data_IF_686509517354
#
_entry.id   IF_686509517354
#
_cell.length_a   1.000
_cell.length_b   1.000
_cell.length_c   1.000
_cell.angle_alpha   90.00
_cell.angle_beta   90.00
_cell.angle_gamma   90.00
#
_symmetry.space_group_name_H-M   'P 1'
#
loop_
_entity.id
_entity.type
_entity.pdbx_description
1 polymer ?
#
# COMPACT_ATOMS: atom_id res chain seq x y z
N UNK A 1 -17.26 -39.06 23.00
CA UNK A 1 -17.21 -38.84 21.89
C UNK A 1 -16.88 -37.33 22.01
N UNK A 2 -18.25 -36.34 22.47
CA UNK A 2 -18.17 -35.23 22.13
C UNK A 2 -17.18 -34.40 23.12
N UNK A 3 -17.15 -34.40 24.44
CA UNK A 3 -16.06 -34.60 25.71
C UNK A 3 -14.44 -34.66 25.12
N UNK A 4 -14.18 -35.65 24.82
CA UNK A 4 -12.77 -36.01 23.74
C UNK A 4 -12.63 -34.55 22.97
N UNK A 5 -13.22 -34.71 21.79
CA UNK A 5 -13.24 -33.40 20.68
C UNK A 5 -13.26 -31.70 21.45
N UNK A 6 -14.24 -31.79 22.54
CA UNK A 6 -13.71 -30.39 23.11
C UNK A 6 -12.22 -29.68 23.92
N UNK A 7 -11.88 -31.22 24.49
CA UNK A 7 -10.60 -31.42 25.29
C UNK A 7 -9.57 -30.79 24.11
N UNK A 8 -9.08 -31.47 23.28
CA UNK A 8 -8.41 -32.14 21.65
C UNK A 8 -8.55 -30.63 20.68
N UNK A 9 -9.42 -29.61 20.71
CA UNK A 9 -9.90 -28.12 20.22
C UNK A 9 -9.36 -27.32 21.02
N UNK A 10 -9.86 -27.20 22.67
CA UNK A 10 -9.17 -26.35 23.53
C UNK A 10 -7.75 -26.04 23.68
N UNK A 11 -7.03 -27.91 23.49
CA UNK A 11 -5.75 -27.64 23.55
C UNK A 11 -4.66 -27.70 22.40
N UNK A 12 -5.84 -27.57 20.71
CA UNK A 12 -5.24 -26.75 19.84
C UNK A 12 -5.61 -25.69 19.70
N UNK A 13 -6.19 -24.74 20.30
CA UNK A 13 -6.75 -23.36 20.63
C UNK A 13 -5.61 -22.50 21.36
N UNK A 14 -5.13 -23.26 22.36
CA UNK A 14 -4.45 -23.28 23.58
C UNK A 14 -2.83 -23.37 23.31
N UNK A 15 -2.59 -24.13 22.43
CA UNK A 15 -1.48 -24.15 21.65
C UNK A 15 -0.81 -23.37 20.87
N UNK A 16 -2.03 -23.06 20.04
CA UNK A 16 -1.78 -21.90 18.77
C UNK A 16 -1.65 -20.37 18.85
N UNK A 17 -2.47 -20.22 20.25
CA UNK A 17 -1.96 -19.02 21.46
C UNK A 17 -0.76 -18.80 21.60
N UNK A 18 -0.32 -19.87 22.21
CA UNK A 18 1.34 -20.10 22.84
C UNK A 18 2.40 -19.64 21.69
N UNK A 19 1.78 -20.30 20.52
CA UNK A 19 2.60 -20.31 19.33
C UNK A 19 2.65 -18.42 18.93
N UNK A 20 1.77 -18.15 18.92
CA UNK A 20 1.42 -16.65 18.60
C UNK A 20 2.07 -15.40 19.34
N UNK A 21 2.13 -15.76 20.69
CA UNK A 21 2.67 -15.11 21.71
C UNK A 21 4.30 -15.56 21.29
N UNK A 22 4.87 -16.43 21.49
CA UNK A 22 6.38 -17.31 20.85
C UNK A 22 6.83 -16.67 19.62
N UNK A 23 6.04 -16.60 18.52
CA UNK A 23 6.26 -15.54 17.47
C UNK A 23 6.29 -14.34 17.47
N UNK A 24 5.20 -13.64 18.07
CA UNK A 24 5.92 -12.72 18.59
C UNK A 24 7.05 -12.56 19.61
N UNK A 25 7.10 -13.15 20.49
CA UNK A 25 8.81 -12.65 21.62
C UNK A 25 10.33 -12.93 20.26
N UNK A 26 9.91 -14.16 19.68
CA UNK A 26 11.34 -14.16 18.67
C UNK A 26 11.68 -13.99 17.21
N UNK A 27 10.14 -13.21 17.12
CA UNK A 27 10.88 -12.28 15.97
C UNK A 27 10.77 -12.55 14.62
N UNK A 28 9.41 -14.12 14.37
CA UNK A 28 9.45 -14.41 12.87
C UNK A 28 7.91 -12.84 12.99
N UNK A 29 8.42 -12.07 12.16
CA UNK A 29 8.07 -11.05 11.73
C UNK A 29 7.84 -10.38 10.52
N UNK A 30 8.85 -11.43 9.49
CA UNK A 30 9.39 -10.96 8.09
C UNK A 30 7.93 -11.05 7.75
N UNK A 31 7.19 -10.27 6.96
CA UNK A 31 5.84 -10.15 6.06
C UNK A 31 6.38 -10.97 5.08
N UNK A 32 5.37 -11.85 4.48
CA UNK A 32 5.12 -12.75 4.05
C UNK A 32 4.47 -12.16 2.50
N UNK A 33 4.63 -12.04 1.28
CA UNK A 33 3.54 -12.02 -0.22
C UNK A 33 2.70 -13.02 0.03
N UNK A 34 1.15 -12.69 -0.04
CA UNK A 34 0.16 -13.02 -0.14
C UNK A 34 0.36 -12.58 -1.71
N UNK A 35 -0.58 -14.12 -2.22
CA UNK A 35 -0.52 -14.03 -3.97
C UNK A 35 -1.36 -12.39 -4.68
N UNK A 36 -1.47 -11.88 -3.57
CA UNK A 36 -2.41 -10.59 -4.56
C UNK A 36 -1.55 -9.05 -3.79
N UNK A 37 -0.42 -9.96 -3.75
CA UNK A 37 -0.10 -8.57 -3.28
C UNK A 37 0.47 -7.68 -1.75
N UNK A 38 -0.80 -8.61 -1.05
CA UNK A 38 -1.01 -7.80 0.60
C UNK A 38 0.32 -8.87 1.58
N UNK A 39 0.57 -7.97 2.08
CA UNK A 39 1.94 -8.46 3.01
C UNK A 39 1.11 -8.31 4.47
N UNK A 40 1.13 -9.62 4.69
CA UNK A 40 0.64 -10.42 6.20
C UNK A 40 1.83 -10.51 7.12
N UNK A 41 1.77 -11.07 8.20
CA UNK A 41 2.85 -11.48 9.40
C UNK A 41 2.75 -12.79 9.54
N UNK A 42 3.24 -13.78 9.78
CA UNK A 42 2.54 -15.17 10.47
C UNK A 42 1.84 -14.81 11.97
N UNK A 43 2.02 -14.25 12.35
CA UNK A 43 1.19 -13.49 13.38
C UNK A 43 0.12 -13.54 13.46
N UNK A 44 -0.29 -12.82 12.29
CA UNK A 44 -1.78 -11.91 11.86
C UNK A 44 -1.86 -13.15 11.55
N UNK A 45 -1.84 -14.51 10.20
CA UNK A 45 -2.35 -15.24 9.68
C UNK A 45 -2.75 -16.10 10.88
N UNK A 46 -2.02 -16.70 12.34
CA UNK A 46 -2.32 -17.33 12.98
C UNK A 46 -3.37 -16.47 14.58
N UNK A 47 -3.42 -15.57 13.94
CA UNK A 47 -4.12 -14.73 14.84
C UNK A 47 -6.21 -14.79 13.87
N UNK A 48 -5.78 -14.86 13.14
CA UNK A 48 -7.56 -15.00 12.13
C UNK A 48 -7.41 -16.45 11.97
N UNK A 49 -6.99 -17.44 12.07
CA UNK A 49 -7.01 -18.58 12.22
C UNK A 49 -7.49 -18.89 13.52
N UNK A 50 -7.06 -18.41 14.59
CA UNK A 50 -7.42 -18.54 16.29
C UNK A 50 -8.85 -18.50 16.10
N UNK A 51 -9.09 -17.07 15.45
CA UNK A 51 -10.28 -16.22 15.58
C UNK A 51 -11.22 -16.95 15.03
N UNK A 52 -11.77 -17.35 13.61
CA UNK A 52 -11.99 -18.06 13.07
C UNK A 52 -12.78 -19.23 13.58
N UNK A 53 -11.76 -20.29 14.08
CA UNK A 53 -11.56 -21.46 14.67
C UNK A 53 -12.14 -21.49 15.82
N UNK A 54 -12.10 -20.13 16.87
CA UNK A 54 -12.59 -20.42 18.00
C UNK A 54 -14.16 -19.76 18.16
N UNK A 55 -14.69 -18.92 16.57
CA UNK A 55 -15.83 -18.55 16.77
C UNK A 55 -16.93 -19.50 15.66
N UNK A 56 -16.38 -20.48 15.16
CA UNK A 56 -17.29 -21.85 14.53
C UNK A 56 -17.42 -22.82 15.69
N UNK A 57 -15.91 -22.70 16.31
CA UNK A 57 -16.49 -24.01 17.58
C UNK A 57 -17.71 -23.81 18.45
N UNK A 58 -17.69 -22.10 18.56
CA UNK A 58 -18.62 -21.45 19.78
C UNK A 58 -20.14 -21.42 18.89
N UNK A 59 -20.75 -21.51 17.81
CA UNK A 59 -21.01 -21.88 16.74
C UNK A 59 -21.60 -23.25 16.45
N UNK A 60 -20.84 -23.90 16.27
CA UNK A 60 -20.81 -25.48 16.47
C UNK A 60 -21.26 -25.99 17.27
N UNK A 61 -21.14 -25.66 19.02
CA UNK A 61 -21.14 -26.51 19.80
C UNK A 61 -22.29 -25.85 21.10
N UNK A 62 -23.73 -25.38 20.17
CA UNK A 62 -24.84 -24.29 20.98
C UNK A 62 -24.26 -23.45 21.85
N UNK A 63 -24.98 -22.15 21.82
CA UNK A 63 -24.70 -20.91 22.45
C UNK A 63 -24.27 -20.88 23.69
N UNK A 64 -24.13 -21.93 24.58
CA UNK A 64 -23.56 -22.26 26.00
C UNK A 64 -21.96 -22.06 26.03
N UNK A 65 -21.46 -22.12 25.28
CA UNK A 65 -20.08 -22.60 24.85
C UNK A 65 -19.48 -21.16 24.15
N UNK A 66 -20.33 -20.63 23.58
CA UNK A 66 -19.65 -19.22 22.99
C UNK A 66 -19.06 -18.25 24.04
N UNK A 67 -19.38 -17.87 25.21
CA UNK A 67 -19.04 -17.10 25.83
C UNK A 67 -17.14 -17.17 25.78
N UNK A 68 -16.93 -18.59 26.57
CA UNK A 68 -15.55 -18.81 26.61
C UNK A 68 -14.75 -18.99 25.54
N UNK A 69 -15.39 -19.41 24.21
CA UNK A 69 -14.89 -19.59 22.79
C UNK A 69 -14.22 -17.86 22.50
N UNK A 70 -15.25 -16.47 22.47
CA UNK A 70 -15.03 -15.43 22.98
C UNK A 70 -13.58 -15.43 23.55
N UNK A 71 -13.41 -15.60 24.36
CA UNK A 71 -12.27 -15.13 25.16
C UNK A 71 -11.08 -15.57 24.84
N UNK A 72 -10.71 -16.43 23.32
CA UNK A 72 -9.67 -16.75 23.11
C UNK A 72 -9.93 -16.00 21.68
N UNK A 73 -11.16 -15.69 21.43
CA UNK A 73 -10.87 -14.91 19.89
C UNK A 73 -10.79 -13.34 20.17
N UNK A 74 -11.30 -13.04 20.85
CA UNK A 74 -11.02 -11.49 21.40
C UNK A 74 -9.40 -11.16 21.46
N UNK A 75 -8.68 -11.78 22.29
CA UNK A 75 -7.43 -11.63 22.16
C UNK A 75 -6.75 -12.35 21.27
N UNK A 76 -6.93 -13.15 20.45
CA UNK A 76 -6.19 -13.16 19.13
C UNK A 76 -6.70 -12.20 18.51
N UNK A 77 -7.60 -12.08 17.96
CA UNK A 77 -7.98 -10.48 17.14
C UNK A 77 -7.25 -9.29 17.63
N UNK A 78 -7.25 -8.96 18.79
CA UNK A 78 -6.36 -7.83 19.28
C UNK A 78 -4.72 -7.81 19.20
N UNK A 79 -3.90 -9.16 18.92
CA UNK A 79 -3.21 -9.89 19.42
C UNK A 79 -2.78 -9.28 17.51
N UNK A 80 -3.14 -9.72 16.46
CA UNK A 80 -2.84 -9.67 15.12
C UNK A 80 -3.14 -8.20 14.76
N UNK A 81 -4.57 -7.56 14.93
CA UNK A 81 -4.58 -6.01 14.97
C UNK A 81 -3.44 -5.40 15.39
N UNK A 82 -3.03 -5.32 16.46
CA UNK A 82 -1.70 -4.61 17.13
C UNK A 82 -0.32 -5.10 16.03
N UNK A 83 -0.23 -6.23 15.93
CA UNK A 83 0.55 -6.93 15.09
C UNK A 83 0.81 -6.11 13.47
N UNK A 84 0.11 -6.00 12.94
CA UNK A 84 -0.38 -5.48 11.61
C UNK A 84 0.09 -3.93 11.57
N UNK A 85 -0.49 -3.52 12.76
CA UNK A 85 -0.63 -1.62 13.06
C UNK A 85 1.28 -1.52 13.33
N UNK A 86 1.75 -2.37 13.82
CA UNK A 86 3.13 -2.06 13.99
C UNK A 86 3.85 -2.48 12.50
N UNK A 87 3.64 -3.49 12.07
CA UNK A 87 4.01 -3.67 10.93
C UNK A 87 4.38 -2.28 9.79
N UNK A 88 2.88 -2.31 10.15
CA UNK A 88 2.49 -0.87 8.76
C UNK A 88 3.47 0.07 9.22
N UNK A 89 3.08 0.88 10.68
CA UNK A 89 4.28 2.08 11.07
C UNK A 89 5.75 1.95 10.46
N UNK A 90 6.29 0.39 10.76
CA UNK A 90 7.93 0.22 10.67
C UNK A 90 7.80 0.26 9.38
N UNK A 91 7.02 0.12 8.53
CA UNK A 91 7.09 -0.03 6.64
C UNK A 91 6.68 1.25 6.40
N UNK A 92 5.82 2.32 6.72
CA UNK A 92 6.07 3.51 6.85
C UNK A 92 7.03 3.98 7.16
N UNK A 93 8.00 3.87 7.79
CA UNK A 93 8.84 4.61 8.02
C UNK A 93 9.83 4.33 7.40
N UNK A 94 10.07 3.09 6.67
CA UNK A 94 11.29 2.31 6.01
C UNK A 94 11.34 3.47 4.67
N UNK A 95 9.53 3.50 4.40
CA UNK A 95 9.38 4.25 3.22
C UNK A 95 9.90 5.78 3.08
N UNK A 96 9.21 6.13 3.89
CA UNK A 96 9.96 7.68 4.53
C UNK A 96 11.41 7.71 4.54
N UNK A 97 11.82 6.83 5.25
CA UNK A 97 13.62 6.87 5.10
C UNK A 97 13.88 7.11 3.72
N UNK A 98 13.77 5.93 2.92
CA UNK A 98 14.14 5.45 1.60
C UNK A 98 13.56 7.00 0.57
N UNK A 99 12.19 7.11 0.95
CA UNK A 99 11.83 8.88 0.09
C UNK A 99 12.99 9.99 0.44
N UNK A 100 13.15 9.90 2.06
CA UNK A 100 14.53 11.29 1.67
C UNK A 100 15.88 11.05 1.44
N UNK A 101 16.23 9.84 1.67
CA UNK A 101 17.29 8.96 0.54
C UNK A 101 17.42 9.80 -0.22
N UNK A 102 16.27 9.27 -1.44
CA UNK A 102 15.89 9.18 -2.97
C UNK A 102 15.83 10.79 -3.18
N UNK A 103 15.18 11.95 -2.33
CA UNK A 103 15.21 12.89 -2.80
C UNK A 103 16.40 13.63 -2.61
N UNK A 104 17.60 13.21 -1.61
CA UNK A 104 19.03 13.63 -1.71
C UNK A 104 19.34 13.12 -2.87
N UNK A 105 19.75 12.53 -3.49
CA UNK A 105 20.37 11.53 -4.32
C UNK A 105 19.90 12.00 -5.59
N UNK A 106 18.25 12.59 -6.36
CA UNK A 106 17.85 12.77 -7.42
C UNK A 106 17.44 14.05 -7.06
N UNK A 107 17.81 15.01 -6.97
CA UNK A 107 17.19 16.28 -6.74
C UNK A 107 16.09 16.71 -7.68
N UNK A 108 16.66 16.60 -9.34
CA UNK A 108 15.57 16.56 -10.23
C UNK A 108 14.11 16.07 -10.35
N UNK A 109 14.00 14.85 -9.49
CA UNK A 109 12.72 14.20 -9.49
C UNK A 109 11.93 15.00 -8.40
N UNK A 110 12.71 15.50 -7.56
CA UNK A 110 12.05 15.76 -6.30
C UNK A 110 11.92 17.17 -5.88
N UNK A 111 12.72 18.11 -6.41
CA UNK A 111 13.15 19.67 -6.73
C UNK A 111 11.66 20.91 -7.43
N UNK A 112 11.35 19.91 -8.46
CA UNK A 112 10.04 20.22 -8.92
C UNK A 112 8.60 20.81 -7.75
N UNK A 113 8.23 21.81 -7.27
CA UNK A 113 6.93 21.60 -6.60
C UNK A 113 5.76 21.06 -7.42
N UNK A 114 5.43 20.17 -6.90
CA UNK A 114 4.09 19.32 -7.40
C UNK A 114 3.20 20.20 -7.62
N UNK A 115 2.68 20.32 -8.98
CA UNK A 115 1.84 21.50 -9.52
C UNK A 115 0.33 21.10 -8.54
N UNK A 116 -0.30 21.37 -8.01
CA UNK A 116 -1.49 21.68 -7.19
C UNK A 116 -2.57 21.15 -7.98
N UNK A 117 -2.65 21.15 -9.31
CA UNK A 117 -3.62 20.88 -10.25
C UNK A 117 -3.33 20.82 -11.78
N UNK A 118 -3.77 19.71 -12.30
CA UNK A 118 -3.32 19.15 -13.48
C UNK A 118 -3.47 20.02 -14.87
N UNK A 119 -4.48 21.14 -14.82
CA UNK A 119 -5.47 21.50 -15.35
C UNK A 119 -4.35 22.60 -15.56
N UNK A 120 -3.24 23.32 -14.73
CA UNK A 120 -2.26 24.58 -15.06
C UNK A 120 -1.60 24.18 -15.93
N UNK A 121 -1.35 23.09 -16.48
CA UNK A 121 -0.27 22.67 -17.75
C UNK A 121 -1.13 22.05 -19.12
N UNK A 122 -0.48 22.96 -20.30
CA UNK A 122 -0.95 22.53 -21.38
C UNK A 122 -0.31 21.28 -22.01
N UNK A 123 0.18 20.43 -21.39
CA UNK A 123 1.20 19.35 -21.92
C UNK A 123 0.12 18.37 -21.82
N UNK A 124 0.00 17.47 -22.80
CA UNK A 124 -0.70 16.23 -23.28
C UNK A 124 -0.46 15.32 -21.94
N UNK A 125 0.70 15.01 -21.88
CA UNK A 125 1.45 13.81 -21.51
C UNK A 125 2.68 14.18 -20.56
N UNK A 126 2.75 13.40 -19.39
CA UNK A 126 3.33 13.59 -18.05
C UNK A 126 4.70 12.59 -17.94
N UNK A 127 5.77 12.67 -17.75
CA UNK A 127 6.79 11.73 -17.52
C UNK A 127 6.51 11.29 -15.87
N UNK A 128 6.39 9.66 -15.89
CA UNK A 128 5.89 8.92 -14.63
C UNK A 128 7.42 8.17 -13.83
N UNK A 129 7.41 8.40 -12.53
CA UNK A 129 8.25 7.90 -11.98
C UNK A 129 7.94 6.94 -11.04
N UNK A 130 8.77 6.11 -10.12
CA UNK A 130 8.57 5.80 -9.34
C UNK A 130 9.22 6.41 -8.20
N UNK A 131 8.36 7.08 -7.69
CA UNK A 131 9.62 7.52 -6.46
C UNK A 131 9.80 7.15 -5.90
N UNK A 132 9.59 6.09 -5.18
CA UNK A 132 10.48 5.12 -3.91
C UNK A 132 11.59 4.32 -4.16
N UNK A 133 11.51 4.19 -5.60
CA UNK A 133 13.23 3.89 -6.54
C UNK A 133 13.86 4.91 -7.13
N UNK A 134 13.35 5.71 -7.55
CA UNK A 134 13.63 7.20 -8.41
C UNK A 134 13.49 6.67 -9.66
N UNK A 135 12.95 5.92 -10.34
CA UNK A 135 13.08 4.75 -11.37
C UNK A 135 11.83 5.58 -12.34
N UNK A 136 12.71 6.08 -13.56
CA UNK A 136 11.49 6.36 -14.70
C UNK A 136 10.80 5.10 -15.66
N UNK A 137 9.61 5.20 -15.48
CA UNK A 137 8.79 4.12 -15.69
C UNK A 137 8.24 4.20 -17.05
N UNK A 138 7.96 5.85 -17.62
CA UNK A 138 7.48 5.63 -18.77
C UNK A 138 6.32 7.60 -19.17
N UNK A 139 6.23 7.14 -20.05
CA UNK A 139 5.06 8.60 -20.39
C UNK A 139 3.24 8.05 -20.07
N UNK A 140 2.86 9.07 -19.36
CA UNK A 140 1.31 8.58 -19.57
C UNK A 140 0.71 10.49 -19.83
N UNK A 141 -0.75 10.00 -20.43
CA UNK A 141 -1.37 10.94 -20.72
C UNK A 141 -1.73 11.49 -19.82
N UNK A 142 -2.46 12.92 -20.47
CA UNK A 142 -3.18 13.67 -19.13
C UNK A 142 -4.85 13.22 -18.74
N UNK A 143 -5.33 12.14 -19.70
CA UNK A 143 -6.54 11.99 -19.39
C UNK A 143 -6.06 10.42 -18.35
N UNK A 144 -5.43 9.57 -18.91
CA UNK A 144 -5.29 8.43 -17.51
C UNK A 144 -4.80 9.05 -16.36
N UNK A 145 -3.66 10.14 -16.46
CA UNK A 145 -3.26 10.35 -15.04
C UNK A 145 -4.50 10.96 -14.30
N UNK A 146 -5.48 11.96 -15.05
CA UNK A 146 -6.65 12.28 -14.13
C UNK A 146 -7.33 11.35 -13.51
N UNK A 147 -7.85 9.67 -14.64
CA UNK A 147 -8.29 8.69 -13.97
C UNK A 147 -7.48 8.38 -12.40
N UNK A 148 -6.03 8.20 -12.79
CA UNK A 148 -5.53 7.58 -11.60
C UNK A 148 -5.36 8.93 -10.39
N UNK A 149 -5.21 10.61 -10.64
CA UNK A 149 -5.21 11.24 -9.55
C UNK A 149 -6.79 10.99 -9.16
N UNK A 150 -8.02 11.04 -9.59
CA UNK A 150 -9.38 10.98 -9.46
C UNK A 150 -9.88 9.62 -8.50
N UNK A 151 -8.72 8.75 -8.58
CA UNK A 151 -9.94 7.27 -8.29
C UNK A 151 -8.76 7.26 -6.54
N UNK A 152 -7.04 7.61 -6.71
CA UNK A 152 -5.97 6.99 -5.57
C UNK A 152 -5.45 7.98 -5.12
N UNK A 153 -6.25 9.58 -4.95
CA UNK A 153 -5.65 10.62 -4.34
C UNK A 153 -6.74 10.33 -2.93
N UNK A 154 -5.89 9.36 -2.16
CA UNK A 154 -6.77 8.87 -0.85
C UNK A 154 -5.84 9.93 0.24
N UNK A 155 -7.40 10.28 0.92
CA UNK A 155 -6.98 11.36 2.36
C UNK A 155 -5.84 11.71 2.70
N UNK A 156 -5.31 13.13 1.77
CA UNK A 156 -4.19 14.10 3.03
C UNK A 156 -2.92 13.55 2.93
N UNK A 157 -2.45 12.40 3.48
CA UNK A 157 -0.97 11.50 3.79
C UNK A 157 -0.18 11.67 2.32
N UNK A 158 -0.67 11.70 0.99
CA UNK A 158 0.00 12.10 -0.23
C UNK A 158 0.73 13.44 -0.33
N UNK A 159 1.83 13.23 -1.22
CA UNK A 159 2.38 14.31 -1.68
C UNK A 159 1.40 15.06 -2.63
N UNK A 160 1.63 16.37 -2.92
CA UNK A 160 0.96 16.65 -4.14
C UNK A 160 0.83 16.15 -5.47
N UNK A 161 1.90 15.31 -5.67
CA UNK A 161 2.27 14.32 -6.67
C UNK A 161 2.48 13.19 -6.59
N UNK A 162 2.08 12.57 -5.65
CA UNK A 162 2.67 11.35 -5.35
C UNK A 162 0.92 10.40 -5.11
N UNK A 163 1.15 9.42 -6.07
CA UNK A 163 -0.14 8.57 -6.07
C UNK A 163 0.34 7.20 -5.76
N UNK A 164 -0.06 6.87 -4.82
CA UNK A 164 0.14 5.54 -4.25
C UNK A 164 -0.51 4.59 -4.97
N UNK A 165 0.35 3.10 -6.11
CA UNK A 165 -0.70 2.44 -6.67
C UNK A 165 0.11 0.98 -5.87
N UNK A 166 -1.22 -0.19 -6.17
CA UNK A 166 -1.00 -1.08 -6.07
C UNK A 166 -1.93 -2.35 -6.49
N UNK A 167 -1.17 -3.78 -6.81
CA UNK A 167 -1.92 -4.38 -7.71
C UNK A 167 -3.46 -4.09 -8.09
N UNK A 168 -4.52 -4.43 -6.85
CA UNK A 168 -5.99 -4.36 -7.04
C UNK A 168 -6.27 -2.83 -7.56
N UNK A 169 -5.66 -1.44 -7.38
CA UNK A 169 -5.87 -0.68 -7.48
C UNK A 169 -5.97 -0.04 -9.38
N UNK A 170 -4.85 -1.28 -9.98
CA UNK A 170 -5.04 -1.27 -11.36
C UNK A 170 -6.19 -1.78 -12.13
N UNK A 171 -6.55 -2.61 -11.50
CA UNK A 171 -7.88 -3.30 -11.83
C UNK A 171 -9.54 -2.17 -11.63
N UNK A 172 -8.97 -1.93 -10.70
CA UNK A 172 -9.95 -0.17 -10.33
C UNK A 172 -10.10 0.57 -11.60
N UNK A 173 -8.78 1.06 -11.94
CA UNK A 173 -8.79 1.49 -12.36
C UNK A 173 -8.98 1.46 -14.12
N UNK A 174 -8.23 0.02 -14.50
CA UNK A 174 -9.02 -0.84 -15.77
C UNK A 174 -10.65 -0.39 -16.27
N UNK A 175 -11.12 -0.44 -14.61
CA UNK A 175 -12.86 -0.40 -15.02
C UNK A 175 -13.45 1.22 -15.39
N UNK A 176 -12.31 1.72 -15.02
CA UNK A 176 -12.44 3.37 -15.51
C UNK A 176 -11.85 3.83 -16.63
N UNK A 177 -11.42 3.19 -17.72
CA UNK A 177 -11.00 3.05 -18.69
C UNK A 177 -9.41 3.65 -18.95
N UNK A 178 -9.00 3.49 -17.70
CA UNK A 178 -7.25 3.95 -18.46
C UNK A 178 -6.50 3.03 -19.40
N UNK A 179 -5.62 3.60 -20.48
CA UNK A 179 -5.03 2.78 -21.32
C UNK A 179 -4.42 1.75 -21.15
N UNK A 180 -4.54 0.54 -21.95
CA UNK A 180 -4.05 -0.53 -22.16
C UNK A 180 -1.99 -0.62 -21.74
N UNK A 181 -1.78 0.57 -22.41
CA UNK A 181 -0.63 0.98 -22.03
C UNK A 181 0.13 1.34 -20.58
N UNK A 182 -1.01 2.11 -20.05
CA UNK A 182 -0.51 2.42 -18.55
C UNK A 182 -0.70 1.14 -17.77
N UNK A 183 -1.50 0.16 -17.92
CA UNK A 183 -2.58 -0.92 -17.19
C UNK A 183 -0.78 -1.96 -17.67
N UNK A 184 -0.53 -1.98 -18.37
CA UNK A 184 0.84 -2.84 -19.03
C UNK A 184 2.42 -2.24 -18.53
N UNK A 185 2.30 -0.88 -18.18
CA UNK A 185 3.19 -0.23 -17.60
C UNK A 185 3.34 -0.41 -16.12
N UNK A 186 2.22 -0.18 -15.35
CA UNK A 186 1.82 -0.63 -13.96
C UNK A 186 2.15 -1.73 -13.62
N UNK A 187 1.56 -2.99 -14.28
CA UNK A 187 1.57 -4.10 -13.86
C UNK A 187 3.32 -4.45 -13.80
N UNK A 188 4.65 -3.91 -14.98
CA UNK A 188 5.02 -4.35 -15.32
C UNK A 188 6.39 -4.05 -13.54
N UNK A 189 5.72 -2.71 -13.35
CA UNK A 189 6.67 -2.34 -12.36
C UNK A 189 6.28 -3.13 -10.93
N UNK A 190 4.60 -3.34 -10.75
CA UNK A 190 4.39 -4.12 -9.85
C UNK A 190 4.72 -5.33 -9.56
N UNK A 191 5.10 -6.16 -10.35
CA UNK A 191 5.77 -7.40 -10.91
C UNK A 191 7.06 -7.52 -9.97
N UNK A 192 7.80 -5.97 -10.08
CA UNK A 192 9.14 -6.04 -9.25
C UNK A 192 8.84 -5.09 -7.74
N UNK A 193 7.60 -4.99 -7.35
CA UNK A 193 7.40 -4.20 -6.13
C UNK A 193 6.05 -4.50 -5.65
N UNK A 194 5.86 -4.85 -4.43
CA UNK A 194 4.30 -4.84 -4.29
C UNK A 194 3.62 -3.51 -4.05
N UNK A 195 3.74 -2.12 -3.90
CA UNK A 195 3.17 -1.72 -4.35
C UNK A 195 4.22 -0.04 -4.88
N UNK A 196 3.77 0.74 -5.90
CA UNK A 196 4.43 1.85 -6.47
C UNK A 196 4.16 3.23 -5.81
N UNK A 197 4.70 4.30 -5.35
CA UNK A 197 4.44 5.78 -5.35
C UNK A 197 4.91 6.56 -6.37
N UNK A 198 3.83 6.64 -7.70
CA UNK A 198 4.00 7.52 -8.78
C UNK A 198 4.10 8.80 -8.45
N UNK A 199 4.50 9.14 -8.96
CA UNK A 199 5.51 10.96 -9.05
C UNK A 199 5.38 10.94 -10.64
N UNK A 200 4.58 12.24 -10.91
CA UNK A 200 3.95 12.25 -12.73
C UNK A 200 4.91 13.80 -12.38
N UNK A 201 5.57 14.46 -13.51
CA UNK A 201 5.95 15.56 -13.98
C UNK A 201 6.32 16.17 -15.33
N UNK A 202 5.55 17.36 -15.51
CA UNK A 202 5.53 18.12 -17.06
C UNK A 202 6.85 17.73 -17.59
N UNK A 203 6.52 17.13 -19.02
CA UNK A 203 8.06 17.43 -19.26
C UNK A 203 8.72 18.38 -19.88
N UNK A 204 10.06 18.29 -19.56
CA UNK A 204 10.60 19.36 -19.61
C UNK A 204 10.62 20.70 -21.00
N UNK A 205 9.97 20.02 -22.21
CA UNK A 205 9.74 21.09 -23.52
C UNK A 205 9.28 21.93 -22.92
N UNK A 206 7.95 22.16 -21.55
CA UNK A 206 7.69 23.15 -21.44
C UNK A 206 8.10 24.08 -20.30
N UNK A 207 8.92 23.83 -18.98
CA UNK A 207 9.50 24.50 -18.56
C UNK A 207 10.90 25.74 -19.18
N UNK A 208 11.45 25.47 -20.46
CA UNK A 208 11.85 26.11 -20.81
C UNK A 208 10.97 27.02 -21.83
N UNK A 209 10.11 26.64 -22.34
CA UNK A 209 8.90 27.82 -23.16
C UNK A 209 8.48 29.01 -22.02
N UNK A 210 8.41 28.23 -20.68
CA UNK A 210 8.14 29.49 -19.69
C UNK A 210 9.20 30.34 -19.17
N UNK A 211 10.28 29.88 -18.98
CA UNK A 211 12.03 30.79 -18.61
C UNK A 211 11.97 31.58 -19.88
N UNK A 212 11.72 31.14 -21.04
CA UNK A 212 12.12 32.12 -22.52
C UNK A 212 10.72 32.91 -22.11
N UNK A 213 9.47 33.01 -21.99
CA UNK A 213 8.36 33.59 -22.05
C UNK A 213 8.80 34.57 -21.17
N UNK A 214 9.20 34.25 -19.66
CA UNK A 214 9.31 35.10 -18.71
C UNK A 214 10.60 35.98 -18.59
N UNK A 215 11.72 35.56 -19.48
CA UNK A 215 13.12 36.75 -19.36
C UNK A 215 12.73 37.22 -20.59
N UNK A 216 11.71 37.12 -21.90
CA UNK A 216 11.23 38.27 -22.58
C UNK A 216 10.29 39.32 -22.23
N UNK A 217 9.54 39.18 -20.60
CA UNK A 217 8.82 40.19 -20.47
C UNK A 217 9.39 40.92 -19.15
N UNK A 218 10.61 40.78 -19.22
CA UNK A 218 11.95 41.77 -18.55
C UNK A 218 12.88 42.68 -18.98
N UNK A 219 12.42 42.51 -20.57
CA UNK A 219 13.54 43.40 -21.25
C UNK A 219 12.28 44.54 -22.08
N UNK A 220 11.62 44.80 -21.64
CA UNK A 220 10.79 45.85 -22.40
C UNK A 220 10.61 47.26 -21.33
N UNK A 221 11.33 47.83 -21.00
CA UNK A 221 10.94 49.53 -20.47
C UNK A 221 12.01 50.31 -21.11
#
# INVERSE_FOLDING_TARGET
MKLLLIILLITFVALWLVNMILGRIWGFYEPFEWSSGGKSNFVSELAMLVFFSSCLLGMALNSELLPICFTFAVPAWLIGFMSQERARKRFQLKESELYEANKKEHPGIFDSLPPENLDDFDDEIFDLYDAGIATYLGTISRGDLQILISRFELDGEQGPNDIFVFYEMVELAKETGISDELEALLYQALEKRDALYLRWLPQLSSLNSQREADCDSVGSI
#
